data_IF_328943272449
#
_entry.id   IF_328943272449
#
_cell.length_a   1.000
_cell.length_b   1.000
_cell.length_c   1.000
_cell.angle_alpha   90.00
_cell.angle_beta   90.00
_cell.angle_gamma   90.00
#
_symmetry.space_group_name_H-M   'P 1'
#
loop_
_entity.id
_entity.type
_entity.pdbx_description
1 polymer ?
#
# COMPACT_ATOMS: atom_id res chain seq x y z
N UNK A 1 0.74 -9.19 12.70
CA UNK A 1 -0.53 -10.28 11.47
C UNK A 1 -0.20 -10.50 10.38
N UNK A 2 -0.07 -11.48 9.37
CA UNK A 2 0.21 -11.34 7.75
C UNK A 2 -0.32 -10.20 6.95
N UNK A 3 0.25 -9.40 5.95
CA UNK A 3 -0.24 -8.21 5.26
C UNK A 3 -0.07 -8.49 3.83
N UNK A 4 -0.58 -8.31 3.13
CA UNK A 4 -0.14 -8.35 1.56
C UNK A 4 -0.74 -7.21 0.88
N UNK A 5 -0.24 -6.82 -0.02
CA UNK A 5 -0.71 -5.83 -1.29
C UNK A 5 -0.78 -6.14 -2.77
N UNK A 6 -1.52 -5.46 -3.42
CA UNK A 6 -2.64 -5.39 -4.71
C UNK A 6 -1.03 -5.12 -5.38
N UNK A 7 -0.03 -4.16 -4.89
CA UNK A 7 1.11 -4.02 -5.84
C UNK A 7 1.84 -5.02 -5.68
N UNK A 8 1.97 -6.05 -4.65
CA UNK A 8 2.74 -7.65 -4.26
C UNK A 8 1.89 -8.56 -4.46
N UNK A 9 1.50 -9.01 -5.66
CA UNK A 9 0.27 -10.05 -5.61
C UNK A 9 0.55 -11.33 -5.55
N UNK A 10 -0.48 -11.84 -4.90
CA UNK A 10 -0.32 -13.16 -4.00
C UNK A 10 0.68 -13.86 -3.19
N UNK A 11 1.10 -12.45 -2.32
CA UNK A 11 1.56 -12.73 -0.88
C UNK A 11 1.40 -11.90 -0.24
N UNK A 12 1.88 -12.62 0.97
CA UNK A 12 1.54 -12.08 2.74
C UNK A 12 2.64 -12.62 3.48
N UNK A 13 2.86 -11.66 3.97
CA UNK A 13 4.21 -11.69 5.38
C UNK A 13 3.54 -10.97 6.13
N UNK A 14 3.94 -11.79 8.11
CA UNK A 14 3.38 -10.93 9.30
C UNK A 14 4.69 -9.17 9.42
N UNK A 15 3.25 -8.70 8.85
CA UNK A 15 4.44 -7.11 9.31
C UNK A 15 3.55 -6.35 10.36
N UNK A 16 4.94 -5.94 11.26
CA UNK A 16 4.77 -5.30 12.37
C UNK A 16 4.00 -3.57 12.22
N UNK A 17 2.94 -3.62 12.75
CA UNK A 17 2.10 -2.25 12.69
C UNK A 17 1.70 -2.08 14.27
N UNK A 18 1.39 -0.59 14.05
CA UNK A 18 0.80 -0.32 15.41
C UNK A 18 -0.66 -1.15 15.45
N UNK A 19 -1.06 -1.19 16.47
CA UNK A 19 -2.36 -1.34 16.65
C UNK A 19 -3.28 -0.52 16.62
N UNK A 20 -3.02 0.84 17.02
CA UNK A 20 -4.16 2.09 17.01
C UNK A 20 -3.31 3.01 16.12
N UNK A 21 -4.70 3.79 15.21
CA UNK A 21 -4.15 4.48 14.32
C UNK A 21 -4.85 6.22 14.81
N UNK A 22 -4.80 7.51 14.51
CA UNK A 22 -5.47 8.81 14.30
C UNK A 22 -4.99 9.18 13.07
N UNK A 23 -5.65 8.71 11.91
CA UNK A 23 -5.29 9.51 10.54
C UNK A 23 -5.88 11.02 10.94
N UNK A 24 -5.34 11.93 9.66
CA UNK A 24 -6.00 13.22 9.31
C UNK A 24 -5.79 13.35 7.85
N UNK A 25 -6.94 13.86 7.47
CA UNK A 25 -6.64 14.35 5.87
C UNK A 25 -8.09 14.90 5.47
N UNK A 26 -7.64 15.13 4.46
CA UNK A 26 -9.15 15.82 3.68
C UNK A 26 -10.45 14.90 2.70
N UNK A 27 -11.85 14.97 2.30
CA UNK A 27 -12.29 14.29 1.84
C UNK A 27 -12.06 14.82 0.33
N UNK A 28 -13.02 14.43 -0.18
CA UNK A 28 -13.24 14.67 -1.93
C UNK A 28 -13.70 15.91 -2.18
N UNK A 29 -13.85 17.24 -1.05
CA UNK A 29 -14.36 18.22 -1.19
C UNK A 29 -13.48 19.27 -0.56
N UNK A 30 -12.40 18.87 -0.05
CA UNK A 30 -11.57 19.52 0.31
C UNK A 30 -11.46 19.74 2.02
N UNK A 31 -12.75 19.29 2.77
CA UNK A 31 -13.21 19.22 4.24
C UNK A 31 -12.11 18.23 5.35
N UNK A 32 -12.06 18.99 6.33
CA UNK A 32 -10.81 18.35 7.29
C UNK A 32 -11.55 16.64 7.85
N UNK A 33 -11.04 15.87 7.42
CA UNK A 33 -11.49 14.69 8.45
C UNK A 33 -10.55 13.74 9.30
N UNK A 34 -10.96 13.21 10.22
CA UNK A 34 -10.17 12.36 11.41
C UNK A 34 -10.46 11.34 11.39
N UNK A 35 -9.99 10.08 10.69
CA UNK A 35 -10.45 8.59 11.13
C UNK A 35 -9.58 7.87 12.12
N UNK A 36 -9.97 7.41 13.19
CA UNK A 36 -9.66 6.64 13.99
C UNK A 36 -9.48 5.46 13.85
N UNK A 37 -8.78 4.70 14.25
CA UNK A 37 -9.38 3.15 13.94
C UNK A 37 -7.90 2.21 14.66
N UNK A 38 -8.66 0.81 15.10
CA UNK A 38 -7.45 -0.21 15.46
C UNK A 38 -7.61 -1.14 14.26
N UNK A 39 -6.65 -2.22 15.15
CA UNK A 39 -6.32 -3.88 14.45
C UNK A 39 -6.29 -3.60 13.37
N UNK A 40 -7.44 -4.20 12.35
CA UNK A 40 -7.27 -4.13 10.42
C UNK A 40 -7.38 -2.77 10.20
N UNK A 41 -8.79 -1.94 10.46
CA UNK A 41 -8.45 -0.45 10.15
C UNK A 41 -7.07 0.28 10.50
N UNK A 42 -6.53 0.15 11.35
CA UNK A 42 -5.39 0.89 11.87
C UNK A 42 -4.36 -0.02 10.74
N UNK A 43 -4.02 -1.21 10.50
CA UNK A 43 -3.20 -1.46 9.65
C UNK A 43 -3.26 -1.36 8.21
N UNK A 44 -4.75 -1.10 7.59
CA UNK A 44 -4.76 -0.52 6.17
C UNK A 44 -4.55 1.03 6.05
N UNK A 45 -4.69 1.63 7.61
CA UNK A 45 -4.75 3.24 7.06
C UNK A 45 -3.03 3.33 6.84
N UNK A 46 -2.48 2.51 8.04
CA UNK A 46 -0.56 3.05 7.63
C UNK A 46 -0.14 1.62 6.28
N UNK A 47 -0.90 1.21 6.05
CA UNK A 47 -0.28 0.75 4.94
C UNK A 47 -0.57 1.46 3.48
N UNK A 48 -1.97 1.99 3.67
CA UNK A 48 -1.96 3.05 2.32
C UNK A 48 -0.94 4.36 2.89
N UNK A 49 -0.86 4.68 4.16
CA UNK A 49 -0.10 5.99 4.27
C UNK A 49 1.23 5.86 3.34
N UNK A 50 1.49 4.40 3.69
CA UNK A 50 3.00 4.07 3.46
C UNK A 50 3.34 4.31 2.03
N UNK A 51 2.56 3.86 1.27
CA UNK A 51 2.54 4.25 -0.42
C UNK A 51 2.65 5.39 -0.72
N UNK A 52 2.20 6.49 0.15
CA UNK A 52 2.07 7.78 -0.16
C UNK A 52 3.83 8.55 -0.34
N UNK A 53 4.31 7.53 0.94
CA UNK A 53 6.17 7.92 1.17
C UNK A 53 6.94 7.06 0.01
N UNK A 54 5.66 6.32 -0.48
CA UNK A 54 6.71 5.71 -1.70
C UNK A 54 7.36 3.89 -0.84
N UNK A 55 6.92 3.82 0.45
CA UNK A 55 7.18 2.43 0.86
C UNK A 55 6.52 1.39 0.79
N UNK A 56 7.02 0.27 0.63
CA UNK A 56 5.98 -0.97 0.98
C UNK A 56 6.22 -1.89 2.24
N UNK A 57 5.30 -2.65 1.84
CA UNK A 57 5.30 -3.27 3.38
C UNK A 57 6.39 -4.57 3.62
N UNK A 58 7.01 -4.47 2.61
CA UNK A 58 8.27 -5.60 2.44
C UNK A 58 9.71 -4.92 2.96
N UNK A 59 9.36 -3.38 2.88
CA UNK A 59 10.56 -2.75 3.68
C UNK A 59 10.47 -2.60 4.86
N UNK A 60 9.71 -3.14 5.80
CA UNK A 60 9.50 -2.97 7.53
C UNK A 60 8.93 -4.44 7.67
N UNK A 61 9.66 -5.42 6.85
CA UNK A 61 9.82 -6.96 7.25
C UNK A 61 11.34 -6.75 7.69
N UNK A 62 11.57 -7.84 8.69
CA UNK A 62 12.64 -8.31 9.35
C UNK A 62 14.10 -8.54 7.97
N UNK A 63 14.72 -8.66 8.38
CA UNK A 63 15.77 -8.50 7.79
C UNK A 63 15.69 -10.34 6.52
N UNK A 64 15.71 -11.02 7.77
CA UNK A 64 15.19 -12.75 6.72
C UNK A 64 14.40 -12.81 6.04
N UNK A 65 12.85 -12.12 6.73
CA UNK A 65 12.08 -12.43 6.45
C UNK A 65 11.56 -11.45 5.02
N UNK A 66 12.28 -10.38 4.56
CA UNK A 66 12.42 -9.34 3.55
C UNK A 66 13.24 -10.04 2.52
N UNK A 67 14.48 -10.73 2.72
CA UNK A 67 14.97 -11.14 1.97
C UNK A 67 14.40 -12.49 0.91
N UNK A 68 13.82 -13.82 2.16
CA UNK A 68 12.63 -14.34 1.75
C UNK A 68 11.59 -13.67 0.77
N UNK A 69 10.86 -12.78 0.77
CA UNK A 69 10.14 -12.30 0.27
C UNK A 69 10.37 -11.36 -1.11
N UNK A 70 11.61 -10.65 -1.19
CA UNK A 70 12.60 -10.07 -2.32
C UNK A 70 12.98 -11.37 -2.94
N UNK A 71 13.15 -12.85 -2.46
CA UNK A 71 13.37 -13.66 -3.42
C UNK A 71 11.65 -14.49 -3.92
N UNK A 72 10.90 -14.30 -3.32
CA UNK A 72 9.18 -14.80 -3.99
C UNK A 72 9.27 -13.61 -4.91
N UNK A 73 9.47 -12.39 -4.74
CA UNK A 73 8.97 -11.33 -5.93
C UNK A 73 9.76 -11.78 -6.89
N UNK A 74 11.09 -11.79 -7.26
CA UNK A 74 11.92 -11.92 -8.06
C UNK A 74 11.42 -13.33 -8.97
N UNK A 75 11.14 -14.73 -8.38
CA UNK A 75 10.38 -15.70 -8.93
C UNK A 75 8.83 -15.72 -9.27
N UNK A 76 8.19 -14.75 -9.48
CA UNK A 76 6.93 -14.56 -9.16
C UNK A 76 6.77 -13.82 -11.24
N UNK A 77 5.91 -14.80 -11.88
CA UNK A 77 5.66 -15.08 -12.96
C UNK A 77 5.22 -13.59 -13.34
N UNK A 78 4.71 -12.37 -12.66
CA UNK A 78 4.25 -11.26 -12.76
C UNK A 78 5.75 -9.89 -13.01
N UNK A 79 6.64 -10.61 -12.49
CA UNK A 79 7.97 -9.94 -12.13
C UNK A 79 9.05 -9.62 -13.25
N UNK A 80 9.09 -8.45 -14.22
CA UNK A 80 9.62 -8.09 -15.75
C UNK A 80 8.65 -8.00 -16.54
N UNK A 81 7.13 -8.93 -16.33
CA UNK A 81 6.45 -8.25 -17.36
C UNK A 81 6.50 -6.50 -17.46
N UNK A 82 6.17 -6.67 -18.74
CA UNK A 82 5.82 -5.05 -19.21
C UNK A 82 4.70 -4.34 -18.06
N UNK A 83 4.82 -3.29 -18.60
CA UNK A 83 3.91 -2.20 -17.41
C UNK A 83 2.53 -2.50 -18.09
N UNK A 84 1.38 -2.83 -17.60
CA UNK A 84 0.35 -3.09 -17.25
C UNK A 84 -0.27 -1.56 -18.12
N UNK A 85 -1.02 -1.72 -18.91
CA UNK A 85 -1.44 -0.61 -19.90
C UNK A 85 -2.58 0.31 -18.87
N UNK A 86 -1.97 1.34 -18.40
CA UNK A 86 -2.52 2.61 -17.96
C UNK A 86 -3.95 2.69 -18.18
N UNK A 87 -5.15 2.11 -18.08
CA UNK A 87 -6.35 2.93 -19.09
C UNK A 87 -6.30 4.03 -17.77
N UNK A 88 -6.71 5.25 -18.93
CA UNK A 88 -6.67 6.42 -18.76
C UNK A 88 -8.23 6.84 -18.21
N UNK A 89 -8.46 7.36 -17.37
CA UNK A 89 -10.04 8.00 -16.93
C UNK A 89 -10.39 8.41 -18.04
N UNK A 90 -11.79 8.27 -18.64
CA UNK A 90 -12.45 8.46 -20.25
C UNK A 90 -13.06 10.04 -19.56
N UNK A 91 -12.79 10.14 -18.21
CA UNK A 91 -13.34 11.67 -18.02
C UNK A 91 -12.49 12.81 -17.93
N UNK A 92 -12.76 13.51 -18.40
CA UNK A 92 -11.91 14.96 -18.31
C UNK A 92 -11.40 15.13 -16.74
N UNK A 93 -10.19 15.42 -16.59
CA UNK A 93 -9.71 15.55 -15.57
C UNK A 93 -9.46 17.25 -14.95
N UNK A 94 -10.03 18.02 -15.51
CA UNK A 94 -10.28 19.63 -15.65
C UNK A 94 -8.71 20.10 -15.32
N UNK A 95 -7.78 19.54 -15.66
CA UNK A 95 -6.64 19.72 -14.90
C UNK A 95 -6.12 19.45 -13.55
N UNK A 96 -6.69 18.81 -13.08
CA UNK A 96 -6.33 18.03 -11.23
C UNK A 96 -5.57 16.90 -11.46
N UNK A 97 -5.13 16.65 -12.50
CA UNK A 97 -4.39 15.50 -12.79
C UNK A 97 -2.67 15.67 -13.20
N UNK A 98 -1.98 15.86 -12.76
CA UNK A 98 -0.29 16.03 -12.79
C UNK A 98 -0.02 13.91 -12.83
#
# INVERSE_FOLDING_TARGET
>A
GDEGCLSVPGMAFNTHRSYGVIARGKNMYGEDVVIEGSELLARCIQHETDHLDGILFVDRLDTETRKMAMKAIREAEWFGLDKPVVKISPHETFGLSL
#
